data_IF_941344380282
#
_entry.id   IF_941344380282
#
_cell.length_a   1.000
_cell.length_b   1.000
_cell.length_c   1.000
_cell.angle_alpha   90.00
_cell.angle_beta   90.00
_cell.angle_gamma   90.00
#
_symmetry.space_group_name_H-M   'P 1'
#
loop_
_entity.id
_entity.type
_entity.pdbx_description
1 polymer ?
#
# COMPACT_ATOMS: atom_id res chain seq x y z
N UNK A 1 -4.06 1.36 -6.61
CA UNK A 1 -4.87 2.50 -5.50
C UNK A 1 -4.15 3.92 -5.34
N UNK A 2 -3.22 3.28 -4.54
CA UNK A 2 -2.17 4.21 -3.97
C UNK A 2 -1.37 5.56 -5.06
N UNK A 3 -1.42 5.36 -6.00
CA UNK A 3 -0.47 6.02 -7.23
C UNK A 3 -1.87 7.47 -7.26
N UNK A 4 -2.89 7.19 -7.68
CA UNK A 4 -3.98 8.29 -7.86
C UNK A 4 -3.82 9.49 -6.48
N UNK A 5 -3.33 8.82 -5.11
CA UNK A 5 -3.33 9.79 -4.15
C UNK A 5 -2.37 10.23 -3.57
N UNK A 6 -0.85 9.82 -4.04
CA UNK A 6 0.34 10.22 -4.28
C UNK A 6 0.22 11.45 -5.59
N UNK A 7 -0.33 11.72 -6.29
CA UNK A 7 -0.36 12.16 -7.60
C UNK A 7 -1.08 13.71 -7.20
N UNK A 8 -2.62 13.30 -6.38
CA UNK A 8 -3.19 14.98 -5.79
C UNK A 8 -1.94 14.98 -4.35
N UNK A 9 -1.47 14.56 -3.82
CA UNK A 9 -0.60 15.08 -2.91
C UNK A 9 0.47 15.90 -3.43
N UNK A 10 1.24 15.12 -4.33
CA UNK A 10 2.36 15.90 -4.73
C UNK A 10 2.03 17.14 -5.64
N UNK A 11 0.50 17.23 -6.34
CA UNK A 11 0.31 18.19 -6.77
C UNK A 11 -0.23 19.76 -5.71
N UNK A 12 -0.99 19.16 -4.62
CA UNK A 12 -1.21 19.90 -3.74
C UNK A 12 -0.21 20.77 -2.64
N UNK A 13 0.94 19.84 -2.56
CA UNK A 13 1.87 20.10 -1.72
C UNK A 13 3.12 20.10 -2.27
N UNK A 14 3.09 19.96 -3.28
CA UNK A 14 5.07 20.00 -3.68
C UNK A 14 4.91 20.99 -4.87
N UNK A 15 3.96 21.34 -5.36
CA UNK A 15 3.53 22.12 -6.80
C UNK A 15 3.88 21.56 -8.12
N UNK A 16 3.82 20.18 -8.40
CA UNK A 16 4.66 19.49 -9.18
C UNK A 16 3.28 19.60 -10.13
N UNK A 17 3.58 19.86 -11.44
CA UNK A 17 2.25 19.84 -12.50
C UNK A 17 2.52 18.15 -13.02
N UNK A 18 1.79 17.57 -12.83
CA UNK A 18 1.46 15.99 -13.62
C UNK A 18 0.84 16.67 -14.62
N UNK A 19 1.14 15.74 -15.97
CA UNK A 19 0.72 16.30 -17.05
C UNK A 19 -1.21 15.60 -16.91
N UNK A 20 -1.79 15.98 -17.69
CA UNK A 20 -3.09 15.47 -17.30
C UNK A 20 -3.44 13.95 -18.13
N UNK A 21 -2.69 13.37 -19.02
CA UNK A 21 -2.49 11.98 -19.59
C UNK A 21 -2.02 11.31 -18.08
N UNK A 22 -1.21 11.86 -17.19
CA UNK A 22 -0.92 10.77 -16.53
C UNK A 22 -1.79 10.54 -15.26
N UNK A 23 -2.81 11.74 -14.86
CA UNK A 23 -4.36 11.31 -14.20
C UNK A 23 -4.94 10.60 -14.94
N UNK A 24 -5.36 10.59 -16.21
CA UNK A 24 -6.61 9.54 -16.85
C UNK A 24 -5.13 8.44 -17.01
N UNK A 25 -4.28 8.06 -17.07
CA UNK A 25 -3.79 6.59 -16.63
C UNK A 25 -4.12 6.03 -15.48
N UNK A 26 -3.65 7.16 -14.48
CA UNK A 26 -4.09 6.63 -12.66
C UNK A 26 -5.69 6.02 -12.91
N UNK A 27 -6.10 6.64 -12.91
CA UNK A 27 -7.70 6.52 -12.98
C UNK A 27 -7.89 5.01 -13.69
N UNK A 28 -7.66 5.20 -15.68
CA UNK A 28 -7.52 3.50 -16.18
C UNK A 28 -7.22 2.53 -15.56
N UNK A 29 -6.16 2.81 -14.45
CA UNK A 29 -5.27 1.70 -13.62
C UNK A 29 -6.79 1.57 -12.52
N UNK A 30 -7.01 2.03 -12.12
CA UNK A 30 -8.19 1.80 -10.46
C UNK A 30 -9.26 1.56 -11.30
N UNK A 31 -9.93 1.97 -12.23
CA UNK A 31 -10.77 1.46 -13.12
C UNK A 31 -10.57 0.28 -13.52
N UNK A 32 -9.84 -0.65 -13.80
CA UNK A 32 -9.15 -1.81 -14.36
C UNK A 32 -9.11 -2.66 -13.23
N UNK A 33 -8.95 -2.26 -12.00
CA UNK A 33 -8.65 -2.95 -10.61
C UNK A 33 -10.13 -3.17 -9.88
N UNK A 34 -10.59 -2.11 -10.20
CA UNK A 34 -12.10 -1.96 -9.86
C UNK A 34 -12.97 -3.29 -10.64
N UNK A 35 -12.64 -2.93 -12.40
CA UNK A 35 -13.11 -4.02 -12.93
C UNK A 35 -12.94 -5.60 -12.07
N UNK A 36 -12.08 -5.63 -12.22
CA UNK A 36 -10.98 -6.98 -11.39
C UNK A 36 -12.00 -7.84 -10.46
N UNK A 37 -11.65 -6.36 -9.82
CA UNK A 37 -11.92 -6.84 -7.98
C UNK A 37 -13.44 -7.37 -8.08
N UNK A 38 -14.82 -6.25 -9.01
CA UNK A 38 -15.75 -6.57 -8.36
C UNK A 38 -16.25 -7.98 -9.52
N UNK A 39 -15.22 -8.42 -10.73
CA UNK A 39 -15.67 -9.98 -10.87
C UNK A 39 -15.30 -10.92 -10.92
N UNK A 40 -14.32 -10.46 -9.62
CA UNK A 40 -13.85 -11.57 -8.62
C UNK A 40 -14.13 -12.65 -7.70
N UNK A 41 -14.42 -13.87 -7.40
CA UNK A 41 -14.95 -14.14 -6.44
C UNK A 41 -14.27 -13.60 -4.99
N UNK A 42 -14.91 -12.64 -4.81
CA UNK A 42 -14.44 -11.69 -3.58
C UNK A 42 -15.62 -11.77 -2.75
N UNK A 43 -16.12 -12.69 -2.47
CA UNK A 43 -16.70 -13.39 -1.34
C UNK A 43 -16.29 -13.75 -0.28
N UNK A 44 -15.70 -12.53 0.52
CA UNK A 44 -15.88 -13.29 2.23
C UNK A 44 -16.55 -14.13 2.89
N UNK A 45 -16.11 -15.15 2.81
CA UNK A 45 -17.14 -16.21 3.71
C UNK A 45 -17.27 -15.85 4.95
N UNK A 46 -16.93 -14.61 5.35
CA UNK A 46 -17.48 -14.06 6.75
C UNK A 46 -19.07 -12.73 6.52
N UNK A 47 -19.39 -12.94 5.71
CA UNK A 47 -20.21 -12.00 5.26
C UNK A 47 -21.25 -12.07 5.20
N UNK A 48 -21.53 -13.32 5.84
CA UNK A 48 -23.44 -14.08 6.18
C UNK A 48 -23.93 -13.41 7.18
N UNK A 49 -23.32 -13.02 7.87
CA UNK A 49 -23.97 -12.82 9.11
C UNK A 49 -23.32 -11.03 9.49
N UNK A 50 -23.21 -10.58 9.11
CA UNK A 50 -23.07 -8.53 9.24
C UNK A 50 -23.34 -7.64 8.02
N UNK A 51 -24.72 -8.07 7.53
CA UNK A 51 -25.50 -7.16 6.70
C UNK A 51 -26.06 -5.79 6.81
N UNK A 52 -25.15 -5.13 7.79
CA UNK A 52 -25.58 -4.04 8.20
C UNK A 52 -24.71 -2.65 7.33
N UNK A 53 -25.21 -2.28 6.66
CA UNK A 53 -24.95 -1.02 5.84
C UNK A 53 -23.78 0.03 6.59
N UNK A 54 -24.68 0.02 7.80
CA UNK A 54 -23.41 0.99 8.31
C UNK A 54 -21.99 0.53 8.14
N UNK A 55 -21.69 -0.73 9.06
CA UNK A 55 -19.49 -1.52 8.67
C UNK A 55 -19.71 -1.10 7.45
N UNK A 56 -20.36 -1.51 6.45
CA UNK A 56 -20.05 -1.29 5.07
C UNK A 56 -19.11 0.48 4.73
N UNK A 57 -20.24 1.31 5.03
CA UNK A 57 -19.86 2.53 4.97
C UNK A 57 -18.37 2.70 5.87
N UNK A 58 -18.67 2.29 7.05
CA UNK A 58 -17.40 2.45 8.25
C UNK A 58 -16.41 2.10 7.40
N UNK A 59 -16.38 0.71 6.87
CA UNK A 59 -15.14 0.33 6.65
C UNK A 59 -14.63 0.67 5.21
N UNK A 60 -15.22 0.89 4.37
CA UNK A 60 -15.49 1.88 3.25
C UNK A 60 -14.45 3.60 3.56
N UNK A 61 -15.06 4.46 4.57
CA UNK A 61 -14.57 5.29 5.50
C UNK A 61 -13.10 5.27 5.54
N UNK A 62 -13.01 4.21 6.81
CA UNK A 62 -11.40 4.21 7.06
C UNK A 62 -10.64 3.51 5.92
N UNK A 63 -11.04 2.75 4.79
CA UNK A 63 -10.13 1.93 3.82
C UNK A 63 -9.57 3.63 2.92
N UNK A 64 -10.84 4.51 2.68
CA UNK A 64 -10.94 6.12 2.11
C UNK A 64 -9.65 6.80 2.76
N UNK A 65 -9.22 6.81 4.20
CA UNK A 65 -8.51 7.34 5.00
C UNK A 65 -7.34 6.99 5.09
N UNK A 66 -7.57 6.12 5.04
CA UNK A 66 -5.93 4.96 5.65
C UNK A 66 -5.27 5.17 3.76
N UNK A 67 -5.64 5.25 2.57
CA UNK A 67 -4.96 5.17 1.91
C UNK A 67 -4.27 6.71 1.76
N UNK A 68 -5.36 7.44 2.27
CA UNK A 68 -5.30 9.07 1.95
C UNK A 68 -3.66 8.96 2.60
N UNK A 69 -3.65 8.64 3.99
CA UNK A 69 -2.28 9.26 4.73
C UNK A 69 -1.27 8.26 4.30
N UNK A 70 -1.64 7.17 3.55
CA UNK A 70 -0.26 6.26 2.65
C UNK A 70 0.42 7.38 1.90
N UNK A 71 -0.74 7.66 1.11
CA UNK A 71 -0.26 8.93 -0.55
C UNK A 71 0.07 9.96 0.46
N UNK A 72 -0.24 10.53 1.87
CA UNK A 72 0.37 12.13 2.16
C UNK A 72 1.76 11.48 2.61
N UNK A 73 1.95 10.40 3.85
CA UNK A 73 3.08 9.88 4.43
C UNK A 73 4.46 9.71 3.02
N UNK A 74 3.84 9.07 1.81
CA UNK A 74 4.87 9.03 1.42
C UNK A 74 5.93 10.26 0.39
N UNK A 75 5.00 11.41 0.33
CA UNK A 75 4.96 12.50 -0.56
C UNK A 75 6.21 13.52 0.02
N UNK A 76 5.25 13.28 1.69
CA UNK A 76 6.27 14.04 2.51
C UNK A 76 7.78 13.61 3.02
N UNK A 77 7.77 12.37 3.01
CA UNK A 77 9.34 11.73 2.94
C UNK A 77 9.90 12.20 1.80
N UNK A 78 9.33 12.20 0.29
CA UNK A 78 10.09 12.84 -0.69
C UNK A 78 10.49 14.20 -0.52
N UNK A 79 9.46 15.02 -0.63
CA UNK A 79 9.97 16.41 0.11
C UNK A 79 10.77 16.75 1.05
N UNK A 80 10.47 16.07 2.12
CA UNK A 80 11.85 15.96 3.18
C UNK A 80 13.10 15.61 2.96
N UNK A 81 13.55 15.00 2.00
CA UNK A 81 14.30 13.93 1.42
C UNK A 81 15.42 15.19 -0.22
N UNK A 82 14.31 15.77 -0.37
CA UNK A 82 14.42 17.35 -1.47
C UNK A 82 14.92 18.26 -0.47
N UNK A 83 14.46 18.57 0.40
CA UNK A 83 14.91 19.76 1.27
C UNK A 83 16.13 19.56 2.02
N UNK A 84 16.42 18.49 2.92
CA UNK A 84 17.57 18.13 3.58
C UNK A 84 18.10 17.26 2.65
N UNK A 85 19.83 17.38 2.80
CA UNK A 85 20.34 15.73 2.34
C UNK A 85 20.63 15.05 3.37
N UNK A 86 19.65 14.61 4.17
CA UNK A 86 19.47 13.70 5.19
C UNK A 86 20.23 12.54 4.56
N UNK A 87 20.58 11.83 5.56
CA UNK A 87 21.25 9.91 5.15
C UNK A 87 19.83 9.24 5.84
N UNK A 88 19.42 8.62 4.84
CA UNK A 88 18.41 7.51 4.62
C UNK A 88 18.20 6.82 6.43
N UNK A 89 19.53 6.29 6.52
CA UNK A 89 19.20 5.79 7.93
C UNK A 89 18.92 6.26 9.06
N UNK A 90 19.14 7.38 8.77
CA UNK A 90 18.81 8.52 10.10
C UNK A 90 17.38 8.55 10.03
N UNK A 91 16.64 9.01 9.41
CA UNK A 91 15.11 9.28 9.03
C UNK A 91 14.38 7.67 8.87
N UNK A 92 14.87 6.94 8.66
CA UNK A 92 14.13 5.21 8.86
C UNK A 92 14.24 5.49 10.52
N UNK A 93 15.41 5.49 11.33
CA UNK A 93 15.39 5.37 12.88
C UNK A 93 14.29 6.34 13.07
N UNK A 94 14.29 7.61 13.10
CA UNK A 94 13.64 8.60 13.66
C UNK A 94 12.13 7.90 13.35
N UNK A 95 11.91 7.86 12.14
CA UNK A 95 10.39 7.36 11.94
C UNK A 95 9.74 5.86 12.73
N UNK A 96 10.81 5.13 12.63
CA UNK A 96 10.77 3.79 13.44
C UNK A 96 10.24 3.81 14.90
N UNK A 97 11.30 5.05 15.27
CA UNK A 97 10.73 5.22 16.84
C UNK A 97 9.97 5.35 17.27
N UNK A 98 9.57 6.66 16.89
CA UNK A 98 8.48 7.49 16.87
C UNK A 98 6.97 6.31 16.56
N UNK A 99 6.78 5.98 15.47
CA UNK A 99 6.10 4.81 15.43
C UNK A 99 6.25 3.56 16.15
N UNK A 100 6.71 3.21 17.28
CA UNK A 100 7.04 2.07 18.04
C UNK A 100 6.91 2.66 18.94
N UNK A 101 6.87 3.97 19.79
CA UNK A 101 6.22 4.72 21.06
C UNK A 101 4.86 4.79 20.83
N UNK A 102 3.99 5.86 19.73
CA UNK A 102 2.43 5.84 19.17
C UNK A 102 1.67 4.33 19.26
N UNK A 103 2.63 3.40 18.88
CA UNK A 103 1.93 1.70 19.07
C UNK A 103 2.24 1.17 20.47
N UNK A 104 3.23 1.88 21.12
CA UNK A 104 3.51 0.99 22.35
C UNK A 104 2.36 1.87 23.07
N UNK A 105 2.51 3.44 23.13
CA UNK A 105 0.87 4.26 24.08
C UNK A 105 -0.59 3.95 23.86
N UNK A 106 -0.30 3.08 22.27
CA UNK A 106 -1.57 2.34 21.83
C UNK A 106 -2.21 1.35 22.27
N UNK A 107 -0.95 0.66 22.61
CA UNK A 107 -1.51 -1.03 23.30
C UNK A 107 -1.48 -1.38 24.70
N UNK A 108 -0.46 0.22 25.60
CA UNK A 108 -0.89 0.42 26.50
C UNK A 108 -2.31 0.61 27.37
N UNK A 109 -2.96 1.80 26.21
CA UNK A 109 -4.26 2.39 26.39
C UNK A 109 -4.99 0.88 26.47
N UNK A 110 -5.30 0.12 25.85
CA UNK A 110 -6.28 -0.74 25.47
C UNK A 110 -5.81 -1.77 26.00
N UNK A 111 -4.99 -2.08 26.81
CA UNK A 111 -4.61 -2.85 27.64
C UNK A 111 -4.13 -4.46 27.36
N UNK A 112 -3.95 -4.71 25.99
CA UNK A 112 -3.24 -6.02 25.40
C UNK A 112 -2.34 -6.00 25.46
N UNK A 113 -1.40 -5.67 26.42
CA UNK A 113 0.06 -5.99 26.66
C UNK A 113 0.28 -7.00 27.51
N UNK A 114 -0.55 -7.27 28.47
CA UNK A 114 -0.67 -8.45 29.01
C UNK A 114 -0.91 -9.54 28.81
N UNK A 115 -2.03 -9.95 27.63
CA UNK A 115 -2.10 -10.98 27.13
C UNK A 115 -1.30 -11.41 26.10
N UNK A 116 -0.84 -10.53 25.22
CA UNK A 116 0.14 -10.04 24.01
C UNK A 116 1.30 -11.42 25.16
N UNK A 117 1.96 -10.93 26.18
CA UNK A 117 3.09 -11.40 26.50
C UNK A 117 3.04 -12.88 27.04
N UNK A 118 1.80 -13.27 27.72
CA UNK A 118 1.22 -14.15 27.93
C UNK A 118 0.89 -15.33 26.72
N UNK A 119 0.53 -15.03 25.70
CA UNK A 119 0.61 -15.73 24.49
C UNK A 119 2.17 -15.93 24.02
N UNK A 120 3.10 -15.30 24.04
CA UNK A 120 4.48 -15.45 23.64
C UNK A 120 5.26 -16.46 24.53
N UNK A 121 4.76 -16.46 25.96
CA UNK A 121 5.06 -17.26 27.05
C UNK A 121 4.43 -18.62 26.53
N UNK A 122 3.51 -18.65 26.25
CA UNK A 122 2.86 -19.86 25.76
C UNK A 122 3.17 -21.01 24.88
N UNK A 123 3.41 -19.98 23.59
CA UNK A 123 3.88 -20.33 22.60
C UNK A 123 5.53 -20.07 22.03
N UNK A 124 6.52 -20.56 22.38
CA UNK A 124 7.80 -20.10 22.53
C UNK A 124 8.31 -20.20 20.83
N UNK A 125 7.72 -21.08 20.18
CA UNK A 125 8.24 -21.19 18.41
C UNK A 125 7.49 -19.79 17.94
N UNK A 126 6.50 -19.32 18.18
CA UNK A 126 6.08 -18.02 17.82
C UNK A 126 7.14 -16.85 17.79
N UNK A 127 7.89 -17.00 18.39
CA UNK A 127 8.99 -15.89 18.94
C UNK A 127 9.87 -15.75 17.86
N UNK A 128 10.26 -16.65 16.98
CA UNK A 128 11.15 -17.48 15.53
C UNK A 128 10.66 -16.44 14.18
N UNK A 129 8.97 -16.62 14.39
CA UNK A 129 8.26 -16.38 13.56
C UNK A 129 8.07 -14.85 13.49
N UNK A 130 7.92 -13.89 14.61
CA UNK A 130 8.01 -12.71 15.03
C UNK A 130 9.14 -11.96 14.66
N UNK A 131 10.14 -12.86 15.27
CA UNK A 131 12.03 -12.22 14.75
C UNK A 131 12.26 -12.13 12.88
N UNK A 132 11.61 -13.23 12.38
CA UNK A 132 11.45 -13.14 10.82
C UNK A 132 10.79 -12.29 10.44
N UNK A 133 9.70 -12.16 10.75
CA UNK A 133 8.79 -10.59 10.12
C UNK A 133 9.14 -9.49 10.55
N UNK A 134 9.73 -9.28 12.05
CA UNK A 134 10.34 -8.11 11.97
C UNK A 134 11.78 -7.94 11.41
N UNK A 135 12.56 -8.42 11.02
CA UNK A 135 14.07 -8.69 10.04
C UNK A 135 13.27 -8.30 8.37
N UNK A 136 12.43 -8.60 8.40
CA UNK A 136 12.05 -8.63 6.97
C UNK A 136 11.28 -7.43 6.50
N UNK A 137 10.57 -7.13 7.88
CA UNK A 137 9.77 -5.43 7.87
C UNK A 137 10.57 -4.60 7.97
N UNK A 138 11.83 -4.62 9.14
CA UNK A 138 13.06 -3.57 9.09
C UNK A 138 13.76 -3.54 7.65
N UNK A 139 14.03 -4.84 6.76
CA UNK A 139 14.68 -4.46 5.67
C UNK A 139 13.75 -4.08 4.82
N UNK A 140 12.33 -4.38 4.08
CA UNK A 140 11.65 -3.57 3.58
C UNK A 140 11.58 -2.11 3.02
N UNK A 141 11.86 -1.40 4.84
CA UNK A 141 11.53 -0.46 5.46
C UNK A 141 12.58 0.58 4.57
N UNK A 142 13.79 -0.15 5.17
CA UNK A 142 14.94 0.54 3.98
C UNK A 142 15.20 0.69 2.89
N UNK A 143 14.45 -0.50 2.14
CA UNK A 143 14.35 -0.47 1.03
C UNK A 143 13.69 0.60 -0.09
N UNK A 144 12.22 0.52 0.74
CA UNK A 144 11.29 1.73 0.64
C UNK A 144 11.99 3.06 0.38
N UNK A 145 12.55 3.52 1.53
CA UNK A 145 13.02 4.84 1.87
C UNK A 145 14.08 5.33 1.20
N UNK A 146 15.08 4.23 0.95
CA UNK A 146 16.08 4.11 -0.34
C UNK A 146 15.61 4.53 -1.36
N UNK A 147 14.20 3.13 -2.24
CA UNK A 147 13.78 3.78 -3.31
C UNK A 147 12.72 4.68 -3.72
N UNK A 148 12.33 5.72 -2.67
CA UNK A 148 11.65 7.04 -2.59
C UNK A 148 12.87 8.12 -2.24
N UNK A 149 13.83 8.16 -1.76
CA UNK A 149 14.99 8.69 -1.85
C UNK A 149 15.67 8.87 -3.20
N UNK A 150 15.50 7.73 -4.40
CA UNK A 150 16.44 7.41 -5.38
C UNK A 150 15.51 8.15 -7.07
N UNK A 151 14.32 7.52 -6.69
CA UNK A 151 12.89 7.25 -7.85
C UNK A 151 12.14 8.12 -7.28
N UNK A 152 12.01 8.57 -6.27
CA UNK A 152 10.79 9.35 -5.88
C UNK A 152 9.36 8.83 -5.57
N UNK A 153 8.61 9.55 -4.56
CA UNK A 153 7.17 8.96 -4.22
C UNK A 153 6.29 8.33 -5.54
N UNK A 154 6.54 8.81 -6.38
CA UNK A 154 5.61 8.45 -7.76
C UNK A 154 6.27 7.17 -8.62
N UNK A 155 7.16 6.64 -8.02
CA UNK A 155 7.44 5.72 -8.79
C UNK A 155 7.74 4.66 -7.75
N UNK A 156 7.73 4.78 -6.11
CA UNK A 156 7.38 3.85 -5.21
C UNK A 156 5.94 3.81 -5.13
N UNK A 157 5.07 4.25 -5.82
CA UNK A 157 3.43 3.92 -5.56
C UNK A 157 3.50 2.98 -7.06
N UNK A 158 4.22 3.69 -7.64
CA UNK A 158 3.98 2.17 -9.14
C UNK A 158 4.66 0.80 -8.72
N UNK A 159 6.00 0.66 -8.15
CA UNK A 159 6.03 -0.72 -7.62
C UNK A 159 5.20 -1.31 -7.11
N UNK A 160 4.41 -0.23 -5.88
CA UNK A 160 3.60 -1.04 -4.65
C UNK A 160 2.60 -1.63 -5.45
N UNK A 161 1.99 -1.19 -6.46
CA UNK A 161 0.69 -1.39 -7.19
C UNK A 161 0.64 -2.48 -8.27
N UNK A 162 2.21 -1.94 -9.11
CA UNK A 162 2.35 -3.39 -9.56
C UNK A 162 3.29 -4.88 -8.68
N UNK A 163 3.42 -4.61 -7.83
CA UNK A 163 3.62 -5.52 -6.93
C UNK A 163 2.15 -6.06 -6.59
N UNK A 164 1.12 -5.48 -5.85
CA UNK A 164 -0.17 -6.22 -5.18
C UNK A 164 -0.95 -6.68 -6.92
N UNK A 165 -0.43 -6.14 -7.79
CA UNK A 165 -1.16 -6.49 -8.77
C UNK A 165 -0.69 -8.09 -9.17
N UNK A 166 0.37 -8.32 -9.64
CA UNK A 166 1.45 -9.12 -9.85
C UNK A 166 0.73 -10.41 -8.57
N UNK A 167 0.47 -10.08 -7.36
CA UNK A 167 0.16 -11.21 -6.46
C UNK A 167 -1.18 -11.51 -6.74
N UNK A 168 -1.66 -11.01 -6.38
CA UNK A 168 -2.79 -10.87 -7.41
C UNK A 168 -3.29 -12.21 -8.68
N UNK A 169 -2.76 -11.95 -9.61
CA UNK A 169 -2.37 -12.49 -10.65
C UNK A 169 -2.02 -13.90 -10.00
N UNK A 170 -0.60 -13.85 -9.45
CA UNK A 170 -0.15 -15.41 -8.97
C UNK A 170 -0.57 -16.04 -8.31
N UNK A 171 -2.11 -15.16 -7.21
CA UNK A 171 -2.95 -16.21 -6.64
C UNK A 171 -4.00 -16.46 -7.45
N UNK A 172 -4.63 -16.07 -8.23
CA UNK A 172 -5.93 -16.58 -9.26
C UNK A 172 -4.99 -17.71 -10.08
N UNK A 173 -3.74 -17.68 -10.22
CA UNK A 173 -3.05 -18.86 -11.26
C UNK A 173 -2.70 -20.01 -10.48
N UNK A 174 -2.60 -20.02 -8.74
CA UNK A 174 -2.39 -21.12 -8.07
C UNK A 174 -3.52 -21.72 -7.28
N UNK A 175 -4.57 -20.93 -7.31
CA UNK A 175 -5.78 -21.50 -6.58
C UNK A 175 -7.01 -21.61 -7.70
N UNK A 176 -6.73 -21.82 -9.24
CA UNK A 176 -6.89 -22.26 -10.17
C UNK A 176 -8.53 -22.00 -9.67
N UNK A 177 -9.13 -20.35 -9.51
CA UNK A 177 -10.35 -20.08 -9.94
C UNK A 177 -10.62 -20.18 -11.42
N UNK A 178 -11.00 -20.27 -12.15
CA UNK A 178 -11.61 -19.99 -13.20
C UNK A 178 -12.00 -18.57 -13.38
N UNK A 179 -10.81 -17.99 -14.22
CA UNK A 179 -11.36 -16.00 -14.23
C UNK A 179 -12.44 -16.06 -15.14
N UNK A 180 -13.47 -15.31 -15.02
CA UNK A 180 -14.63 -14.82 -15.62
C UNK A 180 -13.72 -13.87 -16.73
N UNK A 181 -14.61 -14.18 -17.34
CA UNK A 181 -14.74 -13.07 -19.12
C UNK A 181 -14.07 -11.39 -18.66
N UNK A 182 -14.65 -10.85 -17.39
CA UNK A 182 -14.44 -9.48 -17.35
C UNK A 182 -13.56 -9.59 -16.72
N UNK A 183 -12.36 -10.83 -15.91
CA UNK A 183 -11.43 -10.47 -15.47
C UNK A 183 -10.57 -10.20 -15.93
N UNK A 184 -10.28 -11.12 -17.19
CA UNK A 184 -9.69 -11.11 -18.58
C UNK A 184 -9.14 -9.67 -18.91
N UNK A 185 -10.15 -9.02 -19.30
CA UNK A 185 -10.54 -7.60 -19.29
C UNK A 185 -10.03 -6.44 -18.56
N UNK A 186 -10.30 -6.35 -17.39
CA UNK A 186 -9.77 -5.45 -16.18
C UNK A 186 -7.98 -6.18 -16.15
N UNK A 187 -7.71 -7.41 -16.16
CA UNK A 187 -6.09 -7.66 -16.62
C UNK A 187 -5.54 -6.59 -17.80
N UNK A 188 -6.31 -7.12 -19.03
CA UNK A 188 -5.56 -6.07 -20.23
C UNK A 188 -5.07 -4.84 -19.78
N UNK A 189 -6.43 -4.13 -19.39
CA UNK A 189 -6.47 -2.79 -18.95
C UNK A 189 -5.48 -2.58 -18.28
N UNK A 190 -5.16 -3.07 -17.32
CA UNK A 190 -4.03 -2.34 -16.09
C UNK A 190 -2.96 -2.73 -16.63
N UNK A 191 -2.69 -3.71 -17.41
CA UNK A 191 -0.88 -4.13 -18.20
C UNK A 191 -1.20 -2.93 -19.53
N UNK A 192 -1.81 -2.71 -20.06
CA UNK A 192 -1.90 -1.74 -21.00
C UNK A 192 -1.23 0.15 -20.18
N UNK A 193 -2.25 0.49 -19.61
CA UNK A 193 -2.34 1.36 -18.99
C UNK A 193 -0.54 1.67 -17.91
N UNK A 194 -0.41 0.07 -17.22
CA UNK A 194 0.79 0.06 -16.76
C UNK A 194 2.02 0.50 -17.56
N UNK A 195 1.61 -0.16 -19.33
CA UNK A 195 2.94 0.02 -19.84
C UNK A 195 3.09 1.33 -20.26
N UNK A 196 2.30 2.00 -20.91
CA UNK A 196 2.04 3.46 -21.42
C UNK A 196 2.65 4.57 -20.67
N UNK A 197 2.45 3.87 -18.85
CA UNK A 197 2.96 5.25 -17.80
C UNK A 197 4.46 4.76 -18.12
N UNK A 198 4.93 3.85 -17.98
CA UNK A 198 6.23 3.19 -18.10
C UNK A 198 7.20 4.06 -19.15
N UNK A 199 6.70 3.71 -20.57
CA UNK A 199 6.89 4.32 -21.85
C UNK A 199 6.85 6.20 -21.36
N UNK A 200 5.96 6.68 -20.71
CA UNK A 200 5.96 8.23 -20.86
C UNK A 200 7.08 8.39 -19.64
N UNK A 201 7.25 7.86 -18.61
CA UNK A 201 8.05 7.99 -17.76
C UNK A 201 9.75 8.10 -18.39
N UNK A 202 9.65 7.25 -18.67
CA UNK A 202 10.61 6.52 -19.67
C UNK A 202 11.29 8.13 -20.68
N UNK A 203 10.44 9.03 -21.23
CA UNK A 203 10.44 9.68 -22.09
C UNK A 203 10.62 10.83 -21.46
N UNK A 204 10.71 11.63 -19.98
CA UNK A 204 10.80 12.81 -19.48
C UNK A 204 11.65 12.54 -18.13
#
# INVERSE_FOLDING_TARGET
MSIVQVMIWGTVYMNKQYKPMDYILALTITMGCTVFVLNGPVASRTVSDTSNPGYLLIGAALMIVYLAVDGLTSTWQDGLFHAHKMSVCHQVMYTTAFSTSISFMGTVGTNQLIPSILFLVRNPDALWYILALCASSAAMQVIISYTIKRYGSLAFATVMTTRQFFSILVSSLVFWTPLMKGQWLGISIVFGAMYLKLLQQSTG
#
